data_IF_442886775340
#
_entry.id   IF_442886775340
#
_cell.length_a   1.000
_cell.length_b   1.000
_cell.length_c   1.000
_cell.angle_alpha   90.00
_cell.angle_beta   90.00
_cell.angle_gamma   90.00
#
_symmetry.space_group_name_H-M   'P 1'
#
loop_
_entity.id
_entity.type
_entity.pdbx_description
1 polymer ?
#
# COMPACT_ATOMS: atom_id res chain seq x y z
N UNK A 1 -0.49 -7.54 23.37
CA UNK A 1 -1.39 -6.79 23.96
C UNK A 1 -2.51 -7.43 22.69
N UNK A 2 -3.94 -7.24 22.73
CA UNK A 2 -4.79 -6.86 21.40
C UNK A 2 -4.73 -6.08 21.63
N UNK A 3 -4.87 -5.63 19.91
CA UNK A 3 -5.12 -4.10 19.26
C UNK A 3 -6.72 -4.46 19.51
N UNK A 4 -8.00 -3.71 19.78
CA UNK A 4 -9.46 -3.85 20.25
C UNK A 4 -10.10 -3.88 18.60
N UNK A 5 -9.64 -2.47 18.23
CA UNK A 5 -10.38 -1.83 17.56
C UNK A 5 -9.65 -1.74 15.90
N UNK A 6 -10.20 -1.63 14.75
CA UNK A 6 -9.46 -1.36 13.20
C UNK A 6 -9.21 0.16 13.27
N UNK A 7 -9.91 1.10 13.74
CA UNK A 7 -9.49 2.39 14.21
C UNK A 7 -8.19 3.01 14.55
N UNK A 8 -7.67 2.08 15.31
CA UNK A 8 -6.56 2.44 16.26
C UNK A 8 -5.83 1.98 15.28
N UNK A 9 -5.41 1.43 13.96
CA UNK A 9 -4.62 1.09 13.33
C UNK A 9 -4.11 2.64 12.39
N UNK A 10 -5.17 3.73 12.36
CA UNK A 10 -4.55 4.78 11.88
C UNK A 10 -4.40 6.04 13.08
N UNK A 11 -2.63 5.51 12.86
CA UNK A 11 -2.17 6.70 13.82
C UNK A 11 -2.04 7.72 13.67
N UNK A 12 -2.52 8.68 12.76
CA UNK A 12 -2.50 9.79 12.26
C UNK A 12 -3.02 10.07 11.46
N UNK A 13 -3.80 11.33 10.90
CA UNK A 13 -4.55 11.63 9.36
C UNK A 13 -3.81 12.78 9.00
N UNK A 14 -4.26 13.05 7.42
CA UNK A 14 -3.85 13.68 6.82
C UNK A 14 -3.56 15.69 7.28
N UNK A 15 -5.07 15.93 7.69
CA UNK A 15 -5.27 16.61 8.90
C UNK A 15 -4.24 17.49 10.42
N UNK A 16 -4.11 16.02 10.78
CA UNK A 16 -2.98 16.27 11.85
C UNK A 16 -1.84 16.34 11.71
N UNK A 17 -1.34 15.64 10.47
CA UNK A 17 0.14 16.57 9.39
C UNK A 17 0.37 18.00 9.05
N UNK A 18 -0.41 18.58 8.48
CA UNK A 18 -0.99 19.98 8.32
C UNK A 18 -0.90 20.30 9.63
N UNK A 19 -1.73 20.28 10.74
CA UNK A 19 -1.81 21.23 11.85
C UNK A 19 -0.48 21.56 12.38
N UNK A 20 0.72 20.03 12.27
CA UNK A 20 0.93 19.91 13.66
C UNK A 20 2.56 20.02 13.03
N UNK A 21 2.96 19.82 11.84
CA UNK A 21 4.47 19.69 11.23
C UNK A 21 4.13 20.80 9.90
N UNK A 22 2.80 21.13 9.46
CA UNK A 22 3.06 22.01 8.10
C UNK A 22 3.19 21.34 6.84
N UNK A 23 2.96 20.00 6.95
CA UNK A 23 3.35 19.19 6.27
C UNK A 23 1.58 18.52 4.76
N UNK A 24 1.98 19.30 3.64
CA UNK A 24 1.40 18.83 2.77
C UNK A 24 1.07 17.33 2.65
N UNK A 25 0.27 16.34 2.73
CA UNK A 25 -0.31 15.11 2.56
C UNK A 25 -0.89 15.39 1.41
N UNK A 26 -0.74 14.59 0.51
CA UNK A 26 -1.77 14.43 -0.63
C UNK A 26 -1.52 12.89 -1.06
N UNK A 27 -2.80 12.22 -0.50
CA UNK A 27 -3.47 11.18 -0.35
C UNK A 27 -3.72 10.54 -1.53
N UNK A 28 -4.02 9.44 -2.32
CA UNK A 28 -4.47 8.84 -3.44
C UNK A 28 -3.34 9.77 -4.99
N UNK A 29 -2.31 10.17 -4.61
CA UNK A 29 -1.37 10.39 -5.39
C UNK A 29 -0.28 9.46 -5.52
N UNK A 30 0.01 8.87 -6.51
CA UNK A 30 1.15 8.28 -6.95
C UNK A 30 1.60 8.67 -7.83
N UNK A 31 3.25 8.72 -7.75
CA UNK A 31 4.62 9.18 -8.12
C UNK A 31 4.69 8.12 -9.14
N UNK A 32 4.29 8.34 -10.66
CA UNK A 32 4.62 7.59 -11.70
C UNK A 32 5.73 7.39 -12.52
N UNK A 33 6.77 8.48 -12.09
CA UNK A 33 8.23 9.11 -13.17
C UNK A 33 8.99 9.70 -12.10
N UNK A 34 10.02 9.87 -12.50
CA UNK A 34 11.02 11.24 -11.86
C UNK A 34 11.89 11.18 -12.68
N UNK A 35 12.19 12.60 -13.02
CA UNK A 35 12.85 13.02 -13.51
C UNK A 35 13.87 13.82 -12.65
N UNK A 36 15.17 13.35 -12.96
CA UNK A 36 16.26 14.16 -12.09
C UNK A 36 16.99 14.53 -12.24
N UNK A 37 17.29 15.25 -13.97
CA UNK A 37 17.81 16.02 -14.60
C UNK A 37 16.77 17.21 -14.22
N UNK A 38 15.48 17.13 -14.92
CA UNK A 38 14.65 18.39 -14.95
C UNK A 38 14.50 18.91 -13.06
N UNK A 39 14.85 17.59 -12.23
CA UNK A 39 14.15 18.25 -10.72
C UNK A 39 12.57 17.84 -10.65
N UNK A 40 12.06 16.79 -12.04
CA UNK A 40 10.31 16.60 -11.55
C UNK A 40 10.11 15.29 -11.47
N UNK A 41 8.65 15.13 -10.60
CA UNK A 41 8.00 13.96 -10.49
C UNK A 41 7.10 14.16 -11.15
N UNK A 42 6.49 12.99 -12.15
CA UNK A 42 5.27 12.84 -12.77
C UNK A 42 3.95 12.26 -12.03
N UNK A 43 3.20 12.78 -11.37
CA UNK A 43 2.08 12.34 -10.54
C UNK A 43 0.61 12.18 -10.77
N UNK A 44 0.13 11.16 -10.63
CA UNK A 44 -1.33 10.41 -11.27
C UNK A 44 -2.15 10.80 -9.94
N UNK A 45 -2.98 11.73 -10.07
CA UNK A 45 -4.05 11.76 -8.93
C UNK A 45 -5.08 10.40 -9.34
N UNK A 46 -5.07 9.79 -8.38
CA UNK A 46 -5.92 7.80 -8.76
C UNK A 46 -7.38 8.60 -8.19
N UNK A 47 -7.91 9.95 -7.91
CA UNK A 47 -9.54 9.88 -7.31
C UNK A 47 -9.86 10.72 -8.95
N UNK A 48 -9.26 11.48 -9.56
CA UNK A 48 -9.56 12.32 -10.50
C UNK A 48 -8.83 12.11 -12.04
N UNK A 49 -7.87 10.98 -12.16
CA UNK A 49 -7.06 10.34 -13.23
C UNK A 49 -6.39 11.50 -13.54
N UNK A 50 -6.41 12.51 -12.73
CA UNK A 50 -5.38 13.75 -13.90
C UNK A 50 -3.83 13.37 -13.51
N UNK A 51 -2.99 13.36 -14.71
CA UNK A 51 -1.58 13.74 -14.33
C UNK A 51 -1.03 14.99 -14.59
N UNK A 52 -0.08 15.42 -13.50
CA UNK A 52 0.46 16.48 -13.16
C UNK A 52 1.93 16.40 -13.13
N UNK A 53 2.80 17.74 -13.51
CA UNK A 53 4.05 17.71 -13.06
C UNK A 53 4.15 18.23 -12.11
N UNK A 54 5.42 17.78 -11.15
CA UNK A 54 5.79 18.64 -9.74
C UNK A 54 7.35 18.59 -9.39
N UNK A 55 7.99 20.00 -9.02
CA UNK A 55 9.12 20.03 -8.90
C UNK A 55 9.43 20.17 -7.79
N UNK A 56 10.73 19.61 -7.41
CA UNK A 56 11.64 19.34 -6.09
C UNK A 56 12.67 19.95 -6.13
N UNK A 57 13.15 20.22 -5.12
CA UNK A 57 14.72 20.80 -4.57
C UNK A 57 15.22 19.87 -3.89
N UNK A 58 14.37 19.05 -3.19
CA UNK A 58 15.19 17.47 -2.49
C UNK A 58 14.03 16.64 -2.71
N UNK A 59 14.32 15.32 -3.32
CA UNK A 59 13.31 14.36 -3.36
C UNK A 59 13.68 13.22 -2.55
N UNK A 60 12.52 12.55 -1.32
CA UNK A 60 13.22 11.77 -0.41
C UNK A 60 12.66 10.58 -1.00
N UNK A 61 12.85 9.21 -1.61
CA UNK A 61 11.96 7.97 -1.93
C UNK A 61 12.05 7.10 -0.39
N UNK A 62 10.75 7.01 -0.81
CA UNK A 62 10.12 6.39 0.80
C UNK A 62 8.86 5.33 0.75
N UNK A 63 9.16 4.90 -0.38
CA UNK A 63 7.97 3.43 -1.74
C UNK A 63 7.81 2.42 -0.88
N UNK A 64 8.69 2.35 0.41
CA UNK A 64 8.55 0.99 0.59
C UNK A 64 8.97 -0.07 0.08
N UNK A 65 8.94 -1.87 0.14
CA UNK A 65 9.50 -2.62 -0.77
C UNK A 65 8.34 -3.58 -1.42
N UNK A 66 7.63 -4.05 -2.54
CA UNK A 66 6.45 -4.24 -2.83
C UNK A 66 7.38 -6.01 -2.70
N UNK A 67 6.36 -6.97 -1.78
CA UNK A 67 6.69 -8.56 -1.57
C UNK A 67 7.11 -8.59 -3.22
N UNK A 68 8.21 -9.80 -3.77
CA UNK A 68 8.92 -9.86 -4.85
C UNK A 68 7.47 -11.30 -5.01
N UNK A 69 6.93 -11.24 -6.48
CA UNK A 69 6.24 -12.22 -6.49
C UNK A 69 6.87 -12.95 -7.35
N UNK A 70 7.35 -14.34 -6.96
CA UNK A 70 8.72 -14.65 -7.90
C UNK A 70 7.32 -15.42 -8.99
N UNK A 71 8.08 -15.96 -10.61
CA UNK A 71 6.82 -16.27 -11.26
C UNK A 71 6.73 -17.81 -11.22
N UNK A 72 5.99 -18.29 -10.45
CA UNK A 72 5.55 -19.22 -10.30
C UNK A 72 4.41 -19.63 -11.05
N UNK A 73 3.67 -20.43 -11.79
CA UNK A 73 2.79 -20.64 -12.70
C UNK A 73 1.81 -21.37 -11.36
N UNK A 74 0.71 -20.27 -11.43
CA UNK A 74 -0.32 -20.87 -10.28
C UNK A 74 -0.57 -19.73 -9.51
N UNK A 75 0.09 -18.24 -9.30
CA UNK A 75 -0.08 -17.36 -8.46
C UNK A 75 -0.87 -16.46 -8.65
N UNK A 76 -1.86 -16.88 -10.29
CA UNK A 76 -3.11 -16.26 -10.55
C UNK A 76 -4.53 -16.88 -10.45
N UNK A 77 -4.20 -17.85 -9.55
CA UNK A 77 -5.07 -18.79 -9.40
C UNK A 77 -6.40 -18.47 -8.44
N UNK A 78 -7.65 -18.56 -8.25
CA UNK A 78 -9.10 -18.33 -7.42
C UNK A 78 -8.62 -18.70 -6.02
N UNK A 79 -8.16 -18.09 -5.13
CA UNK A 79 -7.62 -18.44 -3.85
C UNK A 79 -6.57 -18.55 -3.60
N UNK A 80 -5.73 -18.04 -4.47
CA UNK A 80 -4.14 -17.71 -3.87
C UNK A 80 -3.98 -16.15 -3.49
N UNK A 81 -3.86 -15.80 -2.74
CA UNK A 81 -3.51 -14.40 -1.67
C UNK A 81 -2.40 -13.98 -1.21
N UNK A 82 -1.73 -12.30 -1.41
CA UNK A 82 -0.62 -12.11 -0.67
C UNK A 82 -1.53 -11.43 0.65
N UNK A 83 -0.73 -11.32 1.69
CA UNK A 83 -1.09 -10.38 2.95
C UNK A 83 -0.21 -9.12 3.15
N UNK A 84 -0.25 -7.87 2.99
CA UNK A 84 0.54 -6.75 2.98
C UNK A 84 -0.49 -5.40 3.40
N UNK A 85 -1.95 -5.08 2.61
CA UNK A 85 -2.58 -4.46 3.43
C UNK A 85 -3.53 -4.51 3.82
N UNK A 86 -4.51 -3.76 4.49
CA UNK A 86 -6.00 -4.14 4.75
C UNK A 86 -7.07 -4.26 3.92
N UNK A 87 -6.81 -3.94 2.78
CA UNK A 87 -7.43 -4.66 1.53
C UNK A 87 -7.27 -6.26 1.09
N UNK A 88 -6.12 -6.22 1.15
CA UNK A 88 -5.65 -8.04 1.32
C UNK A 88 -6.37 -8.36 2.58
N UNK A 89 -6.59 -8.24 3.25
CA UNK A 89 -7.15 -8.84 4.73
C UNK A 89 -8.16 -9.28 4.42
N UNK A 90 -9.46 -7.88 3.92
CA UNK A 90 -10.74 -8.03 3.82
C UNK A 90 -11.63 -8.74 2.63
N UNK A 91 -10.58 -9.14 1.65
CA UNK A 91 -10.22 -9.98 0.41
C UNK A 91 -10.42 -11.34 0.55
N UNK A 92 -9.48 -12.01 2.16
CA UNK A 92 -8.83 -13.02 2.40
C UNK A 92 -10.38 -13.52 2.97
N UNK A 93 -10.98 -12.47 3.99
CA UNK A 93 -11.66 -12.94 5.11
C UNK A 93 -13.13 -13.18 4.54
N UNK A 94 -13.59 -12.10 3.45
CA UNK A 94 -14.71 -12.08 2.29
C UNK A 94 -14.61 -13.48 1.71
N UNK A 95 -13.82 -14.48 1.48
CA UNK A 95 -12.86 -15.35 0.86
C UNK A 95 -13.26 -16.74 1.51
N UNK A 96 -12.70 -16.56 2.69
CA UNK A 96 -13.09 -18.17 3.36
C UNK A 96 -14.80 -17.85 4.18
N UNK A 97 -15.23 -16.33 4.08
CA UNK A 97 -16.88 -16.88 4.71
C UNK A 97 -17.68 -17.11 3.29
N UNK A 98 -17.23 -17.41 1.67
CA UNK A 98 -18.11 -17.53 0.92
C UNK A 98 -17.96 -18.97 0.74
N UNK A 99 -16.48 -19.26 1.12
CA UNK A 99 -16.40 -20.61 0.44
C UNK A 99 -16.16 -21.87 1.66
N UNK A 100 -16.53 -21.40 2.45
CA UNK A 100 -16.48 -22.36 3.91
C UNK A 100 -15.22 -22.72 4.29
N UNK A 101 -14.14 -22.43 3.43
CA UNK A 101 -12.74 -22.97 3.68
C UNK A 101 -12.28 -23.27 5.06
N UNK A 102 -12.04 -25.14 5.03
CA UNK A 102 -12.03 -25.79 5.82
C UNK A 102 -10.66 -26.25 5.91
N UNK A 103 -9.42 -25.88 4.86
CA UNK A 103 -8.35 -26.27 4.95
C UNK A 103 -7.89 -24.95 4.27
N UNK A 104 -6.15 -24.45 4.61
CA UNK A 104 -5.47 -23.31 4.47
C UNK A 104 -4.25 -23.66 4.23
N UNK A 105 -3.41 -23.04 3.43
CA UNK A 105 -2.03 -23.34 3.43
C UNK A 105 -0.72 -22.19 3.04
N UNK A 106 -0.19 -21.76 4.52
CA UNK A 106 0.29 -20.34 4.69
C UNK A 106 1.68 -21.19 4.01
N UNK A 107 1.98 -20.28 2.72
CA UNK A 107 3.40 -20.22 1.92
C UNK A 107 4.71 -19.04 2.60
N UNK A 108 5.14 -18.89 3.31
CA UNK A 108 6.38 -18.25 4.06
C UNK A 108 6.15 -18.29 5.33
N UNK A 109 7.21 -18.40 5.89
CA UNK A 109 7.28 -18.72 7.56
C UNK A 109 8.09 -17.63 7.67
N UNK A 110 8.65 -16.40 6.95
CA UNK A 110 9.36 -15.11 7.08
C UNK A 110 8.62 -14.26 8.52
N UNK A 111 9.34 -14.07 9.17
CA UNK A 111 9.01 -12.69 9.61
C UNK A 111 9.49 -11.12 9.13
N UNK A 112 8.36 -10.38 9.10
CA UNK A 112 8.61 -8.92 7.57
C UNK A 112 9.74 -8.42 8.99
N UNK A 113 10.92 -8.71 9.09
CA UNK A 113 11.75 -7.81 9.93
C UNK A 113 11.60 -6.46 8.95
N UNK A 114 11.48 -5.13 9.62
CA UNK A 114 11.44 -4.04 9.28
C UNK A 114 12.93 -3.63 9.44
#
# INVERSE_FOLDING_TARGET
>A
GKIPLRQSLILKTPEDFKSRFNIDVRICHEVTSVDPVNKTVTVKNLTSGEVYSEEWDRLLLSTGAAPVVPPLPGLQEEGVFTLRNLTDMDAILGWIEQHHVAHTTLVGGGIYRT
#
